data_IF_810777088240
#
_entry.id   IF_810777088240
#
_cell.length_a   1.000
_cell.length_b   1.000
_cell.length_c   1.000
_cell.angle_alpha   90.00
_cell.angle_beta   90.00
_cell.angle_gamma   90.00
#
_symmetry.space_group_name_H-M   'P 1'
#
loop_
_entity.id
_entity.type
_entity.pdbx_description
1 polymer ?
#
# COMPACT_ATOMS: atom_id res chain seq x y z
N UNK A 1 -12.45 6.91 -17.00
CA UNK A 1 -12.89 6.78 -16.33
C UNK A 1 -12.44 8.28 -15.60
N UNK A 2 -13.97 8.53 -15.07
CA UNK A 2 -13.74 10.01 -14.44
C UNK A 2 -13.86 10.03 -12.64
N UNK A 3 -13.21 10.71 -12.11
CA UNK A 3 -13.23 11.31 -10.49
C UNK A 3 -13.90 10.55 -9.60
N UNK A 4 -15.23 10.38 -10.00
CA UNK A 4 -16.40 10.01 -9.22
C UNK A 4 -16.64 8.61 -9.09
N UNK A 5 -16.29 7.74 -10.40
CA UNK A 5 -15.86 6.48 -10.18
C UNK A 5 -14.81 5.88 -9.55
N UNK A 6 -13.73 6.35 -9.78
CA UNK A 6 -12.92 6.23 -9.20
C UNK A 6 -13.05 6.37 -7.63
N UNK A 7 -13.65 7.55 -7.22
CA UNK A 7 -13.99 7.47 -5.86
C UNK A 7 -14.73 6.26 -5.11
N UNK A 8 -15.99 6.07 -6.24
CA UNK A 8 -16.57 4.56 -5.44
C UNK A 8 -15.69 3.64 -5.79
N UNK A 9 -14.56 3.10 -6.51
CA UNK A 9 -13.81 2.54 -6.90
C UNK A 9 -12.85 1.95 -5.70
N UNK A 10 -12.54 3.23 -4.58
CA UNK A 10 -11.59 3.39 -3.89
C UNK A 10 -12.31 2.85 -2.66
N UNK A 11 -13.31 3.63 -2.36
CA UNK A 11 -14.13 3.40 -0.97
C UNK A 11 -15.16 2.15 -1.35
N UNK A 12 -15.09 1.28 -2.42
CA UNK A 12 -15.46 -0.25 -2.74
C UNK A 12 -14.55 -1.20 -1.97
N UNK A 13 -13.46 -0.97 -2.33
CA UNK A 13 -11.76 -2.60 -2.45
C UNK A 13 -11.39 -1.54 -0.75
N UNK A 14 -11.39 -0.61 -0.33
CA UNK A 14 -11.18 -0.26 0.98
C UNK A 14 -12.06 0.84 1.57
N UNK A 15 -12.87 0.37 2.57
CA UNK A 15 -14.13 1.59 2.79
C UNK A 15 -13.78 1.79 3.95
N UNK A 16 -12.61 1.03 4.98
CA UNK A 16 -11.69 1.70 6.09
C UNK A 16 -10.93 3.10 5.98
N UNK A 17 -11.01 3.36 4.88
CA UNK A 17 -9.65 4.74 4.27
C UNK A 17 -10.90 6.24 4.15
N UNK A 18 -10.41 6.93 4.49
CA UNK A 18 -11.05 8.37 3.93
C UNK A 18 -10.26 9.01 2.87
N UNK A 19 -10.72 8.47 1.57
CA UNK A 19 -10.38 9.07 0.76
C UNK A 19 -10.56 10.66 0.36
N UNK A 20 -9.08 11.19 -0.14
CA UNK A 20 -9.09 13.05 -0.69
C UNK A 20 -8.79 12.74 -2.32
N UNK A 21 -9.47 13.00 -3.23
CA UNK A 21 -9.39 13.03 -4.52
C UNK A 21 -8.56 14.13 -4.92
N UNK A 22 -7.27 14.29 -5.34
CA UNK A 22 -6.56 15.28 -5.79
C UNK A 22 -7.05 15.75 -7.52
N UNK A 23 -7.14 17.16 -7.38
CA UNK A 23 -6.74 17.90 -9.12
C UNK A 23 -6.37 17.37 -9.65
N UNK A 24 -6.16 16.82 -11.40
CA UNK A 24 -4.91 16.49 -12.01
C UNK A 24 -5.55 17.78 -12.88
N UNK A 25 -4.36 17.98 -13.99
CA UNK A 25 -4.43 18.93 -14.60
C UNK A 25 -4.76 18.10 -16.09
N UNK A 26 -4.66 16.90 -15.83
CA UNK A 26 -5.09 16.01 -16.88
C UNK A 26 -5.91 14.88 -16.51
N UNK A 27 -7.58 15.00 -16.11
CA UNK A 27 -7.99 14.15 -15.43
C UNK A 27 -8.76 12.67 -16.27
N UNK A 28 -8.47 13.00 -17.50
CA UNK A 28 -8.52 12.34 -18.11
C UNK A 28 -7.60 11.13 -18.13
N UNK A 29 -6.37 11.56 -18.40
CA UNK A 29 -5.12 10.37 -18.21
C UNK A 29 -4.57 9.98 -16.59
N UNK A 30 -4.80 11.01 -15.75
CA UNK A 30 -4.16 11.03 -14.69
C UNK A 30 -4.95 11.38 -13.63
N UNK A 31 -5.38 10.40 -12.55
CA UNK A 31 -6.10 10.72 -11.22
C UNK A 31 -5.43 9.85 -10.21
N UNK A 32 -5.18 11.31 -8.76
CA UNK A 32 -4.80 10.84 -7.89
C UNK A 32 -5.44 10.60 -6.69
N UNK A 33 -5.29 9.58 -5.58
CA UNK A 33 -6.38 10.04 -4.41
C UNK A 33 -5.19 9.65 -3.36
N UNK A 34 -5.25 10.46 -2.02
CA UNK A 34 -4.54 9.98 -0.58
C UNK A 34 -5.75 9.54 0.20
N UNK A 35 -5.98 8.55 0.70
CA UNK A 35 -6.62 7.50 1.70
C UNK A 35 -6.08 7.69 3.24
N UNK A 36 -6.48 8.09 4.08
CA UNK A 36 -5.92 8.25 5.12
C UNK A 36 -7.15 7.07 6.08
N UNK A 37 -6.29 6.17 7.26
CA UNK A 37 -7.00 5.23 8.27
C UNK A 37 -6.29 5.79 9.48
N UNK A 38 -7.31 6.27 10.54
CA UNK A 38 -7.26 7.12 11.49
C UNK A 38 -8.38 6.26 12.72
N UNK A 39 -7.18 6.02 14.23
CA UNK A 39 -8.35 5.46 15.13
C UNK A 39 -8.53 6.49 16.24
N UNK A 40 -9.46 7.18 16.31
CA UNK A 40 -9.66 8.32 17.37
C UNK A 40 -8.37 9.07 16.89
N UNK A 41 -7.47 9.78 17.80
CA UNK A 41 -6.42 10.76 17.09
C UNK A 41 -5.04 9.90 16.75
N UNK A 42 -4.99 8.54 16.38
CA UNK A 42 -4.16 7.97 15.68
C UNK A 42 -3.95 8.03 14.29
N UNK A 43 -3.23 8.62 13.79
CA UNK A 43 -3.35 8.40 12.17
C UNK A 43 -2.54 6.58 12.37
N UNK A 44 -2.98 5.32 11.17
CA UNK A 44 -2.06 4.74 11.70
C UNK A 44 -1.72 3.94 10.43
N UNK A 45 -2.55 4.56 9.01
CA UNK A 45 -1.64 4.69 7.95
C UNK A 45 -2.14 5.40 6.45
N UNK A 46 -1.65 6.10 6.02
CA UNK A 46 -1.50 5.96 4.73
C UNK A 46 -1.79 5.92 3.16
N UNK A 47 -2.38 5.63 2.38
CA UNK A 47 -2.17 5.35 1.24
C UNK A 47 -2.04 6.62 -0.04
N UNK A 48 -1.26 6.28 -0.94
CA UNK A 48 -1.75 7.11 -1.98
C UNK A 48 -1.94 6.05 -3.58
N UNK A 49 -3.06 6.25 -4.32
CA UNK A 49 -3.27 5.39 -4.89
C UNK A 49 -3.11 6.86 -6.60
N UNK A 50 -2.37 6.31 -6.94
CA UNK A 50 -2.56 6.53 -8.61
C UNK A 50 -2.98 6.03 -9.71
N UNK A 51 -3.31 6.18 -10.68
CA UNK A 51 -4.65 5.87 -11.98
C UNK A 51 -3.41 6.36 -13.09
N UNK A 52 -3.21 5.62 -13.71
CA UNK A 52 -2.88 6.34 -15.04
C UNK A 52 -3.48 5.50 -16.43
N UNK A 53 -3.78 6.20 -17.00
CA UNK A 53 -4.68 5.53 -18.45
C UNK A 53 -3.91 5.18 -19.32
N UNK A 54 -3.72 4.16 -20.08
CA UNK A 54 -2.86 3.83 -21.05
C UNK A 54 -1.87 4.19 -21.52
N UNK A 55 -0.82 3.97 -20.21
CA UNK A 55 0.61 4.39 -20.10
C UNK A 55 1.53 3.73 -21.40
N UNK A 56 2.24 4.30 -21.65
CA UNK A 56 3.27 3.75 -22.84
C UNK A 56 2.75 3.13 -24.16
N UNK A 57 1.66 2.88 -24.13
CA UNK A 57 0.79 2.28 -25.32
C UNK A 57 0.67 0.80 -24.54
N UNK A 58 0.26 0.44 -23.56
CA UNK A 58 -0.96 -0.52 -22.93
C UNK A 58 -2.06 -0.51 -23.17
N UNK A 59 -2.70 -1.47 -23.17
CA UNK A 59 -4.19 -1.53 -22.96
C UNK A 59 -4.67 -1.46 -22.30
N UNK A 60 -3.54 -1.43 -20.76
CA UNK A 60 -4.76 -1.39 -19.49
C UNK A 60 -4.30 -0.42 -18.69
N UNK A 61 -5.15 0.40 -18.16
CA UNK A 61 -4.76 1.19 -16.68
C UNK A 61 -3.58 0.59 -15.74
N UNK A 62 -3.02 1.89 -15.88
CA UNK A 62 -1.60 1.52 -14.46
C UNK A 62 -2.11 2.30 -13.30
N UNK A 63 -2.31 1.18 -12.15
CA UNK A 63 -2.69 1.23 -10.91
C UNK A 63 -1.02 1.45 -10.15
N UNK A 64 -1.09 2.97 -9.68
CA UNK A 64 0.33 2.69 -8.20
C UNK A 64 -0.23 3.16 -7.25
N UNK A 65 0.30 2.05 -6.28
CA UNK A 65 -0.29 2.12 -4.98
C UNK A 65 1.14 2.05 -3.92
N UNK A 66 1.28 3.55 -3.42
CA UNK A 66 1.82 3.71 -2.48
C UNK A 66 1.67 3.70 -0.80
N UNK A 67 2.39 3.35 0.02
CA UNK A 67 1.71 2.82 1.40
C UNK A 67 3.03 3.62 2.68
N UNK A 68 2.31 4.60 3.45
CA UNK A 68 3.08 4.87 4.63
C UNK A 68 2.49 4.81 5.95
N UNK A 69 3.28 4.37 7.19
CA UNK A 69 2.95 4.81 8.28
C UNK A 69 2.69 5.96 8.45
N UNK A 70 2.88 6.21 9.87
CA UNK A 70 2.03 7.31 10.63
C UNK A 70 2.48 8.71 10.51
N UNK A 71 1.37 9.22 9.44
CA UNK A 71 1.54 10.45 8.74
C UNK A 71 1.46 10.07 7.54
N UNK A 72 0.73 11.53 6.74
CA UNK A 72 1.10 11.89 5.47
C UNK A 72 2.20 12.66 4.71
N UNK A 73 2.90 12.71 6.02
CA UNK A 73 4.67 13.21 5.71
C UNK A 73 5.56 12.14 5.58
N UNK A 74 4.86 11.20 6.17
CA UNK A 74 5.98 9.94 6.15
C UNK A 74 6.62 9.54 4.70
N UNK A 75 7.87 8.84 4.80
CA UNK A 75 8.13 8.73 3.70
C UNK A 75 7.56 7.31 3.12
N UNK A 76 7.29 6.94 2.09
CA UNK A 76 6.89 6.18 1.28
C UNK A 76 7.71 4.71 1.28
N UNK A 77 7.02 3.89 2.09
CA UNK A 77 7.82 2.68 2.51
C UNK A 77 8.28 1.66 1.44
N UNK A 78 6.64 1.71 0.90
CA UNK A 78 6.69 0.48 -0.41
C UNK A 78 5.76 1.23 -1.39
N UNK A 79 6.03 0.82 -2.58
CA UNK A 79 4.85 0.75 -4.34
C UNK A 79 4.78 -0.34 -4.52
N UNK A 80 3.37 -0.40 -5.02
CA UNK A 80 3.38 -1.38 -5.59
C UNK A 80 2.15 -1.30 -7.04
N UNK A 81 2.66 -1.84 -8.15
CA UNK A 81 1.92 -1.19 -9.56
C UNK A 81 1.42 -2.57 -9.76
N UNK A 82 -0.03 -2.39 -10.58
CA UNK A 82 -0.57 -3.38 -11.01
C UNK A 82 -1.54 -2.99 -11.89
N UNK A 83 -2.20 -3.66 -13.38
CA UNK A 83 -3.46 -3.43 -13.81
C UNK A 83 -4.46 -3.28 -13.40
N UNK A 84 -4.71 -3.17 -12.10
CA UNK A 84 -5.68 -3.02 -11.50
C UNK A 84 -5.58 -2.33 -9.92
N UNK A 85 -6.46 -1.98 -9.40
CA UNK A 85 -6.34 -1.05 -7.80
C UNK A 85 -6.24 -2.56 -6.73
N UNK A 86 -7.15 -3.94 -7.27
CA UNK A 86 -7.19 -4.55 -6.49
C UNK A 86 -6.08 -5.66 -5.95
N UNK A 87 -5.54 -5.87 -7.67
CA UNK A 87 -3.89 -6.23 -7.69
C UNK A 87 -2.62 -5.45 -7.06
N UNK A 88 -2.69 -4.56 -7.45
CA UNK A 88 -1.59 -3.22 -6.43
C UNK A 88 -1.83 -3.73 -5.17
N UNK A 89 -2.75 -3.54 -4.57
CA UNK A 89 -3.37 -3.66 -3.04
C UNK A 89 -3.27 -5.28 -2.76
N UNK A 90 -3.15 -6.11 -3.54
CA UNK A 90 -2.68 -7.59 -2.70
C UNK A 90 -1.19 -7.26 -2.86
N UNK A 91 -0.44 -7.07 -4.13
CA UNK A 91 1.15 -7.10 -3.93
C UNK A 91 1.51 -5.97 -3.28
N UNK A 92 0.91 -5.22 -2.50
CA UNK A 92 1.41 -4.44 -1.67
C UNK A 92 1.28 -4.95 -0.04
N UNK A 93 0.41 -5.58 0.17
CA UNK A 93 -0.37 -6.45 1.20
C UNK A 93 1.26 -7.68 1.34
N UNK A 94 0.84 -8.72 0.16
CA UNK A 94 1.94 -9.61 -0.07
C UNK A 94 3.73 -9.20 0.18
N UNK A 95 3.50 -8.09 -0.04
CA UNK A 95 5.23 -6.95 0.30
C UNK A 95 5.35 -7.44 1.90
N UNK A 96 4.50 -6.80 2.78
CA UNK A 96 4.02 -6.52 3.92
C UNK A 96 4.38 -8.02 4.65
N UNK A 97 3.74 -8.83 4.23
CA UNK A 97 3.55 -10.46 4.60
C UNK A 97 4.50 -10.66 4.48
N UNK A 98 5.54 -10.81 3.65
CA UNK A 98 6.88 -11.40 3.49
C UNK A 98 7.71 -11.01 4.58
N UNK A 99 8.10 -9.47 4.18
CA UNK A 99 8.46 -8.59 5.67
C UNK A 99 8.27 -9.02 6.70
N UNK A 100 7.02 -9.35 7.26
CA UNK A 100 6.62 -10.05 8.49
C UNK A 100 7.47 -11.18 8.69
N UNK A 101 7.33 -12.24 7.72
CA UNK A 101 7.91 -13.48 7.71
C UNK A 101 9.11 -13.55 7.97
N UNK A 102 9.77 -12.96 7.33
CA UNK A 102 11.45 -12.35 7.27
C UNK A 102 11.98 -12.13 8.60
N UNK A 103 11.05 -10.83 9.36
CA UNK A 103 11.44 -10.46 10.39
C UNK A 103 11.68 -11.63 11.89
N UNK A 104 10.03 -12.57 11.51
CA UNK A 104 9.94 -13.11 12.57
C UNK A 104 10.86 -14.51 12.35
N UNK A 105 11.42 -14.93 10.88
CA UNK A 105 12.53 -15.91 10.92
C UNK A 105 14.03 -15.54 11.13
N UNK A 106 14.38 -14.17 11.33
CA UNK A 106 15.60 -13.62 11.90
C UNK A 106 15.05 -13.55 13.43
N UNK A 107 13.86 -13.14 14.19
CA UNK A 107 14.00 -13.63 15.59
C UNK A 107 14.08 -15.02 16.02
N UNK A 108 13.63 -15.47 15.32
CA UNK A 108 13.32 -17.06 15.69
C UNK A 108 15.62 -17.59 15.55
N UNK A 109 15.62 -17.00 14.81
CA UNK A 109 17.21 -17.95 14.63
C UNK A 109 18.10 -17.02 16.10
N UNK A 110 17.70 -15.27 16.50
CA UNK A 110 18.15 -15.30 17.77
C UNK A 110 17.67 -15.83 18.92
N UNK A 111 16.22 -16.36 19.07
CA UNK A 111 16.11 -17.15 20.10
C UNK A 111 16.63 -18.81 20.09
N UNK A 112 16.92 -18.98 18.56
CA UNK A 112 17.58 -20.24 19.09
C UNK A 112 19.10 -20.07 19.11
N UNK A 113 19.86 -19.11 19.06
CA UNK A 113 20.78 -18.72 19.61
C UNK A 113 21.08 -18.77 20.93
N UNK A 114 19.95 -17.90 21.66
CA UNK A 114 19.89 -18.11 23.52
C UNK A 114 19.66 -19.16 23.84
N UNK A 115 19.75 -20.40 22.86
CA UNK A 115 19.49 -21.35 23.95
C UNK A 115 20.68 -22.31 24.33
N UNK A 116 20.97 -22.72 25.66
CA UNK A 116 22.22 -23.29 25.90
C UNK A 116 22.07 -24.51 24.90
N UNK A 117 23.45 -24.62 24.09
CA UNK A 117 23.43 -26.07 23.29
C UNK A 117 23.55 -27.15 24.38
N UNK A 118 22.33 -27.69 24.36
CA UNK A 118 21.90 -29.09 24.75
C UNK A 118 23.20 -30.22 24.73
N UNK A 119 24.60 -30.55 25.38
CA UNK A 119 25.94 -31.20 25.01
C UNK A 119 26.99 -30.38 25.16
N UNK A 120 26.97 -29.40 25.96
CA UNK A 120 28.36 -28.64 26.42
C UNK A 120 28.62 -29.11 27.92
N UNK A 121 28.87 -30.08 28.45
CA UNK A 121 29.51 -30.54 29.62
C UNK A 121 30.40 -31.79 29.37
#
# INVERSE_FOLDING_TARGET
>A
MNSSEFRAELVKIMPGYKWTIHKSNCPDKYLSATGTQSRGFNRLSTLQVERREAYAGSEHPRYEVKSAGNGTKSPWVHTAVGRSLARALRDLQGHYKWQAAKYRSLENALQVGRAPKAGAQ
#
